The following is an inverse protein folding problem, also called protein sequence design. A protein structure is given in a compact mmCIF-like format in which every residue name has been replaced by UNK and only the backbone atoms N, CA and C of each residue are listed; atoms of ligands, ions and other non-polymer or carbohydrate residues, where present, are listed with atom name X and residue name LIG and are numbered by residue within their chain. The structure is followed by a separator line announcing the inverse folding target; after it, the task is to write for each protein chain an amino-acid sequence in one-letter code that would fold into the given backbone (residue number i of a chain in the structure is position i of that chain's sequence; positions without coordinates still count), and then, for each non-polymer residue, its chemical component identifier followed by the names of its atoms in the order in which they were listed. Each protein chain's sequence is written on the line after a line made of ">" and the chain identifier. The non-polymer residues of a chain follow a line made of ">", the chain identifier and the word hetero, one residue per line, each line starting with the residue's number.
data_IF_813094787053
#
_entry.id   IF_813094787053
#
_cell.length_a   1.000
_cell.length_b   1.000
_cell.length_c   1.000
_cell.angle_alpha   90.00
_cell.angle_beta   90.00
_cell.angle_gamma   90.00
#
_symmetry.space_group_name_H-M   'P 1'
#
loop_
_entity.id
_entity.type
_entity.pdbx_description
1 polymer ?
#
# COMPACT_ATOMS: atom_id res chain seq x y z
N UNK A 1 39.36 42.93 52.46
CA UNK A 1 40.28 41.47 51.82
C UNK A 1 39.36 40.54 52.59
N UNK A 2 39.22 39.11 51.76
CA UNK A 2 37.82 37.76 52.30
C UNK A 2 36.61 38.51 51.99
N UNK A 3 36.03 37.90 51.12
CA UNK A 3 35.57 36.28 50.32
C UNK A 3 35.35 35.68 50.98
N UNK A 4 34.50 35.01 50.63
CA UNK A 4 33.53 33.40 50.93
C UNK A 4 32.38 33.38 51.72
N UNK A 5 30.98 33.17 51.81
CA UNK A 5 30.31 32.29 51.12
C UNK A 5 28.98 31.89 50.21
N UNK A 6 29.02 31.43 48.97
CA UNK A 6 27.33 31.70 49.03
C UNK A 6 26.93 30.29 48.79
N UNK A 7 26.31 30.32 49.27
CA UNK A 7 25.84 28.07 49.21
C UNK A 7 24.76 28.15 47.95
N UNK A 8 24.93 27.37 46.54
CA UNK A 8 24.43 26.80 45.93
C UNK A 8 22.61 27.15 45.92
N UNK A 9 22.29 27.57 44.99
CA UNK A 9 21.17 27.19 44.23
C UNK A 9 20.72 25.70 44.51
N UNK A 10 19.58 25.26 45.14
CA UNK A 10 18.54 24.02 45.01
C UNK A 10 17.75 24.50 44.31
N UNK A 11 18.27 24.66 42.74
CA UNK A 11 17.37 23.96 41.97
C UNK A 11 17.26 22.47 41.27
N UNK A 12 16.34 22.05 41.77
CA UNK A 12 15.79 20.72 42.03
C UNK A 12 14.90 20.91 41.13
N UNK A 13 14.72 19.81 39.56
CA UNK A 13 14.01 19.85 38.56
C UNK A 13 12.38 19.69 38.91
N UNK A 14 11.88 20.30 38.57
CA UNK A 14 10.33 20.05 38.40
C UNK A 14 10.11 19.31 36.76
N UNK A 15 10.72 18.18 36.74
CA UNK A 15 10.52 17.57 35.51
C UNK A 15 10.51 16.24 35.36
N UNK A 16 9.64 15.32 35.90
CA UNK A 16 10.05 14.38 36.18
C UNK A 16 8.18 13.50 36.17
N UNK A 17 7.13 14.41 35.41
CA UNK A 17 5.93 13.81 34.81
C UNK A 17 5.55 13.64 33.80
N UNK A 18 6.21 13.83 32.84
CA UNK A 18 5.99 13.73 31.48
C UNK A 18 6.16 12.55 30.28
N UNK A 19 5.66 11.48 31.29
CA UNK A 19 5.97 10.66 30.05
C UNK A 19 4.64 9.03 30.52
N UNK A 20 3.19 10.24 31.23
CA UNK A 20 2.18 9.15 30.93
C UNK A 20 1.56 9.32 29.86
N UNK A 21 1.85 8.17 28.62
CA UNK A 21 0.93 8.37 27.46
C UNK A 21 -0.25 7.80 27.81
N UNK A 22 -1.15 9.22 27.62
CA UNK A 22 -2.81 9.40 27.58
C UNK A 22 -2.94 8.97 26.63
N UNK A 23 -3.92 7.54 26.05
CA UNK A 23 -4.45 7.61 24.45
C UNK A 23 -5.17 8.60 24.32
N UNK A 24 -4.89 9.26 23.29
CA UNK A 24 -5.66 10.57 22.94
C UNK A 24 -7.26 9.93 22.79
N UNK A 25 -8.20 10.33 23.74
CA UNK A 25 -9.63 9.92 23.92
C UNK A 25 -10.17 11.18 22.97
N UNK A 26 -10.65 11.04 21.57
CA UNK A 26 -11.57 12.07 21.16
C UNK A 26 -10.45 12.38 19.73
N UNK A 27 -9.83 11.78 19.34
CA UNK A 27 -9.88 11.92 17.72
C UNK A 27 -11.42 11.64 16.96
N UNK A 28 -11.47 11.99 15.98
CA UNK A 28 -12.89 11.72 15.50
C UNK A 28 -12.05 10.33 14.99
N UNK A 29 -13.43 9.57 14.33
CA UNK A 29 -13.07 8.33 13.39
C UNK A 29 -12.09 8.85 12.44
N UNK A 30 -11.14 8.53 12.34
CA UNK A 30 -9.90 9.27 11.56
C UNK A 30 -10.89 8.91 10.09
N UNK A 31 -11.51 9.19 9.42
CA UNK A 31 -11.91 9.18 8.19
C UNK A 31 -11.03 8.96 7.32
N UNK A 32 -10.35 7.95 6.88
CA UNK A 32 -9.06 7.74 5.93
C UNK A 32 -9.05 8.15 4.79
N UNK A 33 -7.89 8.93 4.57
CA UNK A 33 -7.94 9.58 3.19
C UNK A 33 -8.69 8.96 1.76
N UNK A 34 -8.27 7.43 2.25
CA UNK A 34 -8.54 6.70 1.23
C UNK A 34 -9.99 6.69 0.93
N UNK A 35 -10.65 6.63 1.67
CA UNK A 35 -12.43 6.89 1.61
C UNK A 35 -13.44 7.51 0.84
N UNK A 36 -12.16 8.83 0.84
CA UNK A 36 -13.22 9.63 -0.13
C UNK A 36 -12.34 9.31 -1.13
N UNK A 37 -13.31 8.73 -1.84
CA UNK A 37 -13.09 8.07 -3.30
C UNK A 37 -12.70 8.51 -4.69
N UNK A 38 -12.27 10.20 -4.50
CA UNK A 38 -11.57 10.36 -5.51
C UNK A 38 -10.46 10.07 -5.29
N UNK A 39 -9.32 10.37 -4.21
CA UNK A 39 -8.27 9.58 -3.50
C UNK A 39 -7.73 8.08 -4.69
N UNK A 40 -8.97 7.31 -4.01
CA UNK A 40 -8.47 5.64 -4.90
C UNK A 40 -8.70 6.06 -6.22
N UNK A 41 -9.48 6.86 -6.90
CA UNK A 41 -9.61 7.04 -8.16
C UNK A 41 -8.69 7.19 -8.65
N UNK A 42 -7.88 8.80 -8.50
CA UNK A 42 -6.92 9.14 -8.99
C UNK A 42 -6.08 7.89 -9.59
N UNK A 43 -5.48 7.26 -8.13
CA UNK A 43 -4.32 5.93 -8.70
C UNK A 43 -5.07 4.78 -9.73
N UNK A 44 -6.02 4.70 -9.76
CA UNK A 44 -6.74 3.67 -10.82
C UNK A 44 -6.48 4.43 -12.07
N UNK A 45 -6.85 5.34 -12.24
CA UNK A 45 -6.59 6.25 -13.56
C UNK A 45 -5.82 6.44 -13.93
N UNK A 46 -3.85 6.95 -13.26
CA UNK A 46 -2.77 6.73 -13.45
C UNK A 46 -2.41 5.30 -13.64
N UNK A 47 -3.18 4.25 -12.75
CA UNK A 47 -2.95 2.93 -13.54
C UNK A 47 -3.14 2.29 -14.97
N UNK A 48 -4.76 2.98 -14.96
CA UNK A 48 -5.30 2.41 -16.28
C UNK A 48 -4.13 3.66 -18.02
N UNK A 49 -4.07 4.37 -17.35
CA UNK A 49 -3.17 5.24 -18.29
C UNK A 49 -1.32 4.48 -18.37
N UNK A 50 -0.86 4.16 -17.36
CA UNK A 50 0.08 3.27 -18.02
C UNK A 50 -0.14 1.81 -18.66
N UNK A 51 -1.30 1.20 -18.25
CA UNK A 51 -1.49 0.17 -18.74
C UNK A 51 -1.84 0.04 -20.25
N UNK A 52 -2.23 1.55 -20.97
CA UNK A 52 -2.33 2.19 -22.15
C UNK A 52 -0.92 2.24 -22.58
N UNK A 53 -0.16 3.10 -21.90
CA UNK A 53 0.69 3.37 -23.05
C UNK A 53 1.77 2.22 -23.17
N UNK A 54 2.03 1.09 -22.08
CA UNK A 54 2.48 -0.25 -22.47
C UNK A 54 1.91 -1.01 -23.54
N UNK A 55 0.26 -1.01 -23.91
CA UNK A 55 0.02 -1.86 -25.03
C UNK A 55 0.63 -1.14 -26.75
N UNK A 56 1.24 0.19 -26.86
CA UNK A 56 2.05 0.86 -27.82
C UNK A 56 3.74 0.15 -27.74
N UNK A 57 3.94 -0.74 -26.85
CA UNK A 57 5.20 -0.50 -26.58
C UNK A 57 5.70 -2.31 -27.27
N UNK A 58 6.73 -2.65 -28.10
CA UNK A 58 6.81 -3.23 -28.68
C UNK A 58 7.73 -4.33 -28.09
N UNK A 59 8.86 -4.64 -28.97
CA UNK A 59 10.23 -5.71 -27.85
C UNK A 59 10.79 -4.60 -26.18
N UNK A 60 10.64 -3.06 -26.45
CA UNK A 60 11.14 -2.49 -25.40
C UNK A 60 10.13 -2.77 -23.67
N UNK A 61 8.79 -3.28 -23.72
CA UNK A 61 8.50 -4.02 -22.74
C UNK A 61 8.16 -5.54 -22.34
N UNK A 62 9.54 -6.12 -23.00
CA UNK A 62 9.85 -7.38 -22.50
C UNK A 62 10.92 -7.45 -21.31
N UNK A 63 10.76 -7.99 -20.48
CA UNK A 63 11.39 -8.16 -19.06
C UNK A 63 12.81 -9.42 -19.41
N UNK A 64 13.62 -9.28 -19.06
CA UNK A 64 14.60 -10.19 -19.33
C UNK A 64 14.38 -11.46 -18.01
N UNK A 65 13.51 -11.22 -16.96
CA UNK A 65 13.11 -12.24 -16.32
C UNK A 65 11.70 -12.40 -16.06
N UNK A 66 10.94 -13.56 -15.36
CA UNK A 66 9.68 -13.54 -14.61
C UNK A 66 9.60 -13.25 -13.40
N UNK A 67 8.75 -11.98 -13.42
CA UNK A 67 8.10 -11.16 -11.94
C UNK A 67 7.12 -12.08 -11.71
N UNK A 68 7.11 -12.26 -10.41
CA UNK A 68 5.92 -13.17 -9.55
C UNK A 68 5.12 -12.02 -9.17
N UNK A 69 3.77 -11.68 -9.68
CA UNK A 69 2.48 -10.94 -9.23
C UNK A 69 1.33 -11.93 -8.44
N UNK A 70 0.55 -10.73 -7.78
CA UNK A 70 -0.65 -11.64 -7.22
C UNK A 70 -1.66 -11.36 -8.16
N UNK A 71 -2.84 -12.63 -7.56
CA UNK A 71 -3.89 -12.99 -8.82
C UNK A 71 -5.03 -11.74 -8.49
N UNK A 72 -5.37 -10.87 -9.38
CA UNK A 72 -6.09 -9.59 -9.49
C UNK A 72 -7.68 -10.48 -9.32
N UNK A 73 -7.72 -11.31 -10.02
CA UNK A 73 -8.83 -11.95 -10.53
C UNK A 73 -10.32 -12.06 -8.53
N UNK A 74 -11.26 -11.76 -8.93
CA UNK A 74 -11.93 -11.29 -8.04
C UNK A 74 -13.50 -11.85 -8.64
N UNK A 75 -14.20 -13.10 -7.88
CA UNK A 75 -15.42 -13.58 -8.02
C UNK A 75 -16.10 -13.02 -6.84
N UNK A 76 -17.01 -12.46 -7.31
CA UNK A 76 -17.94 -11.46 -6.74
C UNK A 76 -18.74 -12.15 -5.56
N UNK A 77 -19.03 -13.44 -6.05
CA UNK A 77 -20.53 -14.15 -5.20
C UNK A 77 -19.65 -14.47 -3.95
N UNK A 78 -17.88 -14.92 -4.12
CA UNK A 78 -17.50 -15.61 -3.02
C UNK A 78 -16.86 -14.30 -2.29
N UNK A 79 -16.05 -13.47 -2.87
CA UNK A 79 -15.93 -12.08 -2.34
C UNK A 79 -16.97 -11.47 -1.53
N UNK A 80 -17.96 -11.00 -1.52
CA UNK A 80 -19.32 -10.46 -0.67
C UNK A 80 -20.15 -11.24 0.50
N UNK A 81 -19.21 -12.92 0.30
CA UNK A 81 -19.38 -13.62 1.89
C UNK A 81 -17.76 -13.61 2.83
N UNK A 82 -16.84 -13.64 2.14
CA UNK A 82 -15.55 -13.57 2.74
C UNK A 82 -15.41 -12.66 3.89
N UNK A 83 -15.16 -13.04 4.66
CA UNK A 83 -15.16 -11.76 5.89
C UNK A 83 -14.11 -11.00 5.72
N UNK A 84 -14.43 -9.55 6.52
CA UNK A 84 -13.73 -8.25 5.87
C UNK A 84 -12.36 -8.43 6.62
N UNK A 85 -11.85 -9.30 7.65
CA UNK A 85 -10.49 -9.66 7.54
C UNK A 85 -9.62 -10.08 6.92
N UNK A 86 -10.12 -11.47 6.04
CA UNK A 86 -9.64 -11.93 5.26
C UNK A 86 -10.10 -11.42 3.53
N UNK A 87 -10.49 -10.40 3.51
CA UNK A 87 -10.53 -9.33 2.22
C UNK A 87 -9.49 -8.43 2.96
N UNK A 88 -8.92 -7.92 3.80
CA UNK A 88 -7.56 -7.17 4.09
C UNK A 88 -6.76 -8.32 3.97
N UNK A 89 -6.48 -9.67 4.70
CA UNK A 89 -5.56 -9.96 4.50
C UNK A 89 -5.11 -10.35 2.95
N UNK A 90 -6.06 -10.65 1.79
CA UNK A 90 -5.80 -11.18 0.54
C UNK A 90 -5.27 -9.63 -0.64
N UNK A 91 -5.81 -8.24 0.11
CA UNK A 91 -5.37 -6.90 -0.37
C UNK A 91 -4.02 -6.40 0.30
N UNK A 92 -3.81 -7.08 1.69
CA UNK A 92 -2.81 -6.06 1.92
C UNK A 92 -1.48 -6.89 1.31
N UNK A 93 -1.72 -8.85 1.76
CA UNK A 93 -0.48 -9.48 1.19
C UNK A 93 -0.58 -9.24 -0.81
N UNK A 94 -1.52 -8.95 -1.26
CA UNK A 94 -1.83 -8.56 -2.95
C UNK A 94 -1.14 -6.91 -3.14
N UNK A 95 -1.21 -6.31 -1.93
CA UNK A 95 -0.16 -5.12 -2.75
C UNK A 95 1.33 -5.08 -1.98
N UNK A 96 1.23 -5.51 -1.09
CA UNK A 96 3.07 -6.38 -0.53
C UNK A 96 3.87 -6.65 -2.24
N UNK A 97 2.97 -7.43 -2.58
CA UNK A 97 3.92 -8.30 -3.83
C UNK A 97 3.89 -7.69 -4.69
N UNK A 98 3.07 -6.57 -4.99
CA UNK A 98 2.81 -5.63 -6.36
C UNK A 98 3.55 -5.03 -6.50
N UNK A 99 3.95 -4.27 -4.98
CA UNK A 99 4.83 -3.69 -4.35
C UNK A 99 6.37 -3.82 -4.98
N UNK A 100 6.50 -4.87 -4.35
CA UNK A 100 8.46 -5.59 -5.21
C UNK A 100 7.88 -5.93 -6.59
N UNK A 101 6.52 -6.56 -7.00
CA UNK A 101 6.89 -6.74 -8.60
C UNK A 101 7.32 -5.21 -9.50
N UNK A 102 6.57 -4.03 -8.72
CA UNK A 102 7.05 -2.91 -9.90
C UNK A 102 8.28 -2.49 -9.17
N UNK A 103 8.29 -3.11 -8.23
CA UNK A 103 10.42 -2.47 -8.05
C UNK A 103 11.36 -3.27 -8.67
N UNK A 104 11.10 -4.52 -8.66
CA UNK A 104 11.97 -5.37 -9.70
C UNK A 104 11.73 -4.88 -11.46
N UNK A 105 10.61 -4.77 -12.00
CA UNK A 105 9.98 -4.34 -13.19
C UNK A 105 11.33 -2.81 -13.23
N UNK A 106 10.77 -2.08 -12.47
CA UNK A 106 11.37 -0.67 -12.57
C UNK A 106 13.48 -0.90 -12.51
N UNK A 107 13.83 -2.18 -11.74
CA UNK A 107 15.15 -2.21 -11.73
C UNK A 107 15.18 -3.09 -12.93
N UNK A 108 14.40 -3.69 -13.79
CA UNK A 108 14.64 -4.31 -14.90
C UNK A 108 14.87 -3.14 -16.43
N UNK A 109 13.74 -2.44 -16.05
CA UNK A 109 13.66 -1.62 -17.01
C UNK A 109 14.62 -0.64 -16.69
N UNK A 110 15.39 -0.17 -15.90
CA UNK A 110 16.90 0.71 -15.73
C UNK A 110 18.21 0.21 -16.31
N UNK A 111 18.07 -1.11 -16.51
CA UNK A 111 19.08 -2.16 -16.99
C UNK A 111 18.73 -2.49 -18.56
N UNK A 112 18.02 -1.86 -19.20
CA UNK A 112 17.60 -2.07 -20.24
C UNK A 112 18.73 -0.72 -21.38
N UNK A 113 18.70 -1.54 -22.77
CA UNK A 113 19.69 -1.02 -23.54
C UNK A 113 19.22 0.71 -23.98
N UNK A 114 17.68 0.33 -23.77
CA UNK A 114 17.19 1.48 -24.44
C UNK A 114 15.95 2.19 -23.60
N UNK A 115 16.15 2.77 -22.49
CA UNK A 115 15.09 3.23 -21.78
C UNK A 115 13.93 3.92 -22.50
N UNK A 116 12.82 3.72 -22.18
CA UNK A 116 11.82 4.77 -23.33
C UNK A 116 11.53 5.39 -21.92
N UNK A 117 12.13 6.81 -21.86
CA UNK A 117 11.69 8.02 -20.38
C UNK A 117 10.03 7.75 -20.33
N UNK A 118 8.87 7.78 -21.39
CA UNK A 118 7.72 7.89 -20.96
C UNK A 118 7.35 6.69 -20.26
N UNK A 119 8.07 4.82 -20.07
CA UNK A 119 7.70 3.68 -19.16
C UNK A 119 8.53 4.50 -18.17
N UNK A 120 9.37 4.93 -18.20
CA UNK A 120 10.10 4.87 -16.87
C UNK A 120 9.59 6.42 -15.90
N UNK A 121 8.79 7.83 -16.41
CA UNK A 121 8.01 8.23 -15.73
C UNK A 121 6.56 7.01 -15.45
N UNK A 122 6.41 6.61 -16.18
CA UNK A 122 5.06 5.34 -15.81
C UNK A 122 5.28 4.88 -14.08
N UNK A 123 6.58 4.09 -14.58
CA UNK A 123 7.03 3.39 -13.25
C UNK A 123 7.58 3.87 -11.96
N UNK A 124 7.73 5.11 -12.18
CA UNK A 124 8.27 5.86 -11.08
C UNK A 124 7.07 6.47 -10.49
N UNK A 125 5.73 6.71 -11.07
CA UNK A 125 4.80 6.87 -10.44
C UNK A 125 3.78 5.73 -9.99
N UNK A 126 4.00 4.68 -10.25
CA UNK A 126 3.31 3.52 -9.97
C UNK A 126 3.91 2.91 -8.69
N UNK A 127 5.50 3.00 -8.17
CA UNK A 127 6.28 2.96 -7.28
C UNK A 127 5.54 4.11 -6.48
N UNK A 128 5.64 5.36 -6.58
CA UNK A 128 5.16 6.45 -5.51
C UNK A 128 4.22 5.79 -5.23
N UNK A 129 3.11 5.81 -6.04
CA UNK A 129 1.99 5.49 -5.97
C UNK A 129 1.24 4.15 -5.42
N UNK A 130 2.25 3.21 -5.14
CA UNK A 130 1.79 1.76 -4.16
C UNK A 130 2.68 2.08 -3.05
N UNK A 131 3.81 2.96 -2.97
CA UNK A 131 4.23 3.61 -1.71
C UNK A 131 3.12 4.12 -0.41
N UNK A 132 1.99 5.17 -1.71
CA UNK A 132 0.77 6.41 -0.89
C UNK A 132 0.09 5.43 -0.39
N UNK A 133 -0.65 4.54 -0.90
CA UNK A 133 -1.52 3.02 -1.44
C UNK A 133 -1.15 2.37 0.23
N UNK A 134 0.02 2.38 0.25
CA UNK A 134 0.34 1.06 1.37
C UNK A 134 0.32 2.02 2.81
N UNK A 135 0.44 3.20 2.73
CA UNK A 135 0.54 4.03 3.62
C UNK A 135 -0.91 4.07 4.33
N UNK A 136 -1.73 4.26 3.30
CA UNK A 136 -3.51 5.17 2.90
C UNK A 136 -4.02 3.55 3.81
N UNK A 137 -3.36 2.07 3.54
CA UNK A 137 -4.39 0.79 3.85
C UNK A 137 -4.04 0.51 5.52
N UNK A 138 -2.40 0.88 5.65
CA UNK A 138 -2.36 0.69 7.04
C UNK A 138 -3.06 1.76 7.99
N UNK A 139 -3.30 2.78 7.46
CA UNK A 139 -4.01 4.12 8.29
C UNK A 139 -5.69 3.33 8.37
N UNK A 140 -6.29 2.60 7.23
CA UNK A 140 -7.51 1.66 7.09
C UNK A 140 -7.54 1.10 8.10
N UNK A 141 -6.61 0.17 8.70
CA UNK A 141 -6.61 -0.70 9.51
C UNK A 141 -6.16 -2.46 8.80
N UNK A 142 -6.26 -1.51 7.34
CA UNK A 142 -5.85 -3.20 6.46
C UNK A 142 -4.55 -3.96 7.04
N UNK A 143 -3.25 -3.33 7.80
CA UNK A 143 -2.38 -4.09 8.30
C UNK A 143 -2.68 -4.45 9.53
N UNK A 144 -3.58 -4.36 10.27
CA UNK A 144 -3.84 -4.97 11.25
C UNK A 144 -4.67 -6.07 11.40
N UNK A 145 -5.91 -5.56 10.41
CA UNK A 145 -6.79 -7.21 10.26
C UNK A 145 -5.99 -8.40 9.37
N UNK A 146 -4.84 -7.72 8.76
CA UNK A 146 -4.21 -9.19 8.26
C UNK A 146 -3.01 -9.53 9.04
N UNK A 147 -3.15 -8.67 10.22
CA UNK A 147 -2.21 -9.30 11.20
C UNK A 147 -2.85 -10.68 12.50
N UNK A 148 -4.47 -9.82 12.15
CA UNK A 148 -5.19 -10.97 13.71
C UNK A 148 -4.89 -12.06 13.11
N UNK A 149 -4.79 -13.23 14.12
CA UNK A 149 -4.80 -14.88 13.78
C UNK A 149 -5.93 -15.05 13.33
N UNK A 150 -6.18 -15.36 12.30
CA UNK A 150 -8.11 -15.99 12.19
C UNK A 150 -8.46 -16.99 12.83
N UNK A 151 -9.41 -16.58 13.39
CA UNK A 151 -10.37 -17.67 13.89
C UNK A 151 -10.51 -19.21 13.42
N UNK A 152 -9.83 -19.58 12.57
CA UNK A 152 -9.55 -20.39 11.65
C UNK A 152 -8.65 -20.68 11.00
N UNK A 153 -7.28 -21.42 11.30
CA UNK A 153 -6.42 -21.48 10.72
C UNK A 153 -6.10 -22.39 8.89
N UNK A 154 -6.87 -21.32 8.62
CA UNK A 154 -6.96 -22.08 7.09
C UNK A 154 -6.83 -20.83 6.13
N UNK A 155 -6.26 -19.75 6.32
CA UNK A 155 -5.76 -18.40 5.39
C UNK A 155 -4.94 -19.58 3.87
N UNK A 156 -5.97 -19.74 2.79
CA UNK A 156 -5.14 -20.32 2.03
C UNK A 156 -3.97 -19.67 1.26
N UNK A 157 -2.83 -20.20 0.71
CA UNK A 157 -2.14 -19.40 0.59
C UNK A 157 -2.60 -17.82 -0.72
N UNK A 158 -1.87 -17.16 -0.62
CA UNK A 158 -2.13 -16.07 -1.81
C UNK A 158 -1.84 -16.66 -3.29
N UNK A 159 -2.89 -16.63 -4.40
CA UNK A 159 -2.36 -17.24 -5.18
C UNK A 159 -1.70 -16.39 -6.39
N UNK A 160 -0.54 -16.54 -6.87
CA UNK A 160 0.52 -16.10 -7.36
C UNK A 160 0.54 -16.14 -8.83
N UNK A 161 1.22 -15.70 -10.06
CA UNK A 161 1.55 -15.06 -11.39
C UNK A 161 2.47 -14.88 -11.60
N UNK A 162 3.01 -15.25 -12.58
CA UNK A 162 4.62 -14.51 -13.25
C UNK A 162 4.10 -14.02 -14.59
N UNK A 163 4.93 -12.87 -14.91
CA UNK A 163 4.59 -12.05 -16.03
C UNK A 163 5.85 -11.94 -16.95
N UNK A 164 6.40 -11.79 -17.83
CA UNK A 164 7.38 -11.40 -18.79
C UNK A 164 7.13 -10.31 -19.46
N UNK A 165 6.69 -9.58 -19.25
CA UNK A 165 6.38 -7.91 -19.93
C UNK A 165 5.84 -7.17 -19.06
N UNK A 166 6.13 -5.67 -18.97
CA UNK A 166 6.17 -4.77 -18.73
C UNK A 166 4.61 -4.48 -18.85
N UNK A 167 3.64 -5.04 -20.27
CA UNK A 167 2.54 -4.64 -20.05
C UNK A 167 1.62 -5.61 -19.35
N UNK A 168 1.82 -6.54 -19.23
CA UNK A 168 1.47 -7.84 -18.44
C UNK A 168 1.59 -7.21 -16.69
N UNK A 169 2.58 -6.52 -16.68
CA UNK A 169 2.85 -6.14 -14.95
C UNK A 169 1.68 -4.63 -14.60
N UNK A 170 1.54 -3.83 -15.73
CA UNK A 170 1.04 -2.31 -15.32
C UNK A 170 -1.00 -3.12 -15.67
N UNK A 171 -1.19 -3.97 -16.67
CA UNK A 171 -2.43 -4.82 -16.42
C UNK A 171 -2.60 -5.60 -15.03
N UNK A 172 -1.63 -6.11 -14.59
CA UNK A 172 -2.45 -6.42 -13.17
C UNK A 172 -2.27 -5.52 -11.87
N UNK A 173 -1.26 -4.11 -11.85
CA UNK A 173 -1.03 -3.19 -11.11
C UNK A 173 -2.88 -2.60 -11.14
N UNK A 174 -3.41 -2.28 -12.87
CA UNK A 174 -4.71 -1.95 -13.13
C UNK A 174 -5.92 -2.87 -12.60
N UNK A 175 -5.64 -3.87 -12.69
CA UNK A 175 -6.57 -4.61 -12.22
C UNK A 175 -6.71 -4.77 -10.44
N UNK A 176 -5.98 -4.98 -10.32
CA UNK A 176 -5.50 -4.75 -8.91
C UNK A 176 -6.08 -3.28 -7.79
N UNK A 177 -5.65 -2.65 -7.93
CA UNK A 177 -6.44 -1.31 -7.68
C UNK A 177 -7.82 -1.36 -8.09
N UNK A 178 -8.15 -0.82 -9.22
CA UNK A 178 -9.87 -1.27 -9.66
C UNK A 178 -10.56 -2.44 -9.08
N UNK A 179 -10.40 -3.49 -8.75
CA UNK A 179 -10.82 -4.57 -8.17
C UNK A 179 -10.95 -4.81 -6.71
N UNK A 180 -9.66 -5.55 -6.51
CA UNK A 180 -9.70 -6.01 -4.81
C UNK A 180 -9.69 -4.97 -4.36
N UNK A 181 -8.92 -4.19 -4.39
CA UNK A 181 -8.12 -3.06 -3.44
C UNK A 181 -9.62 -1.99 -3.53
N UNK A 182 -10.47 -1.75 -4.95
CA UNK A 182 -11.39 -0.80 -4.45
C UNK A 182 -12.80 -1.51 -3.48
N UNK A 183 -12.61 -2.81 -3.77
CA UNK A 183 -13.66 -3.31 -3.31
C UNK A 183 -13.65 -3.40 -1.71
N UNK A 184 -12.83 -3.51 -1.33
CA UNK A 184 -12.55 -4.14 0.19
C UNK A 184 -12.09 -2.69 0.43
N UNK A 185 -11.72 -1.47 0.11
CA UNK A 185 -11.69 0.18 1.08
C UNK A 185 -13.15 0.39 0.75
N UNK A 186 -13.84 0.26 0.02
CA UNK A 186 -15.22 0.69 -0.33
C UNK A 186 -16.30 -0.16 0.72
N UNK A 187 -15.93 -1.13 1.06
CA UNK A 187 -16.18 -1.95 2.38
C UNK A 187 -15.83 -1.77 4.01
N UNK A 188 -14.88 -1.39 3.97
CA UNK A 188 -14.06 -0.75 5.19
C UNK A 188 -14.40 0.59 5.46
N UNK A 189 -14.25 1.06 4.06
CA UNK A 189 -14.72 2.61 5.10
C UNK A 189 -16.64 2.85 5.43
N UNK A 190 -17.33 1.81 4.70
CA UNK A 190 -18.78 1.57 5.22
C UNK A 190 -18.84 1.52 6.86
N UNK A 191 -17.89 0.62 7.21
CA UNK A 191 -17.91 0.27 8.54
C UNK A 191 -17.02 1.19 9.66
N UNK A 192 -16.26 1.75 8.93
CA UNK A 192 -15.57 2.93 9.55
C UNK A 192 -16.95 4.48 10.25
N UNK A 193 -17.71 4.05 9.54
CA UNK A 193 -19.01 5.18 9.46
C UNK A 193 -20.13 4.81 10.54
N UNK A 194 -20.22 3.10 10.77
CA UNK A 194 -21.52 2.87 11.50
C UNK A 194 -20.46 2.55 13.17
#
# INVERSE_FOLDING_TARGET
>A
MGVRECPARLLLPSLLLLSLGLPVLGAPPRLSLICDGRVLERYILEAKEAENVTMGCAEGCSLSENITVPDTKVNFYAWKRMEVGQQAVEVWQGLALLSEAVLRGQALLANSSQPSETLQLHMDKAVSGLRSLTSLLRALGAQKEAISPPVAASAAPLRTFTVDTLCKLFRIYSNFLRGKLKLYTGEACRRGDR
#
